data_IF_800071309335
#
_entry.id   IF_800071309335
#
_cell.length_a   1.000
_cell.length_b   1.000
_cell.length_c   1.000
_cell.angle_alpha   90.00
_cell.angle_beta   90.00
_cell.angle_gamma   90.00
#
_symmetry.space_group_name_H-M   'P 1'
#
loop_
_entity.id
_entity.type
_entity.pdbx_description
1 polymer ?
#
# COMPACT_ATOMS: atom_id res chain seq x y z
N UNK A 1 -13.46 -3.28 -23.71
CA UNK A 1 -12.91 -4.71 -23.23
C UNK A 1 -12.30 -4.90 -24.73
N UNK A 2 -10.76 -3.79 -24.64
CA UNK A 2 -9.93 -4.12 -25.68
C UNK A 2 -8.41 -3.28 -25.68
N UNK A 3 -7.93 -3.53 -25.67
CA UNK A 3 -5.88 -2.78 -24.79
C UNK A 3 -5.61 -3.02 -23.28
N UNK A 4 -5.41 -4.20 -22.89
CA UNK A 4 -4.38 -4.88 -21.93
C UNK A 4 -3.96 -6.09 -22.50
N UNK A 5 -3.31 -6.66 -23.00
CA UNK A 5 -2.71 -7.73 -23.61
C UNK A 5 -1.15 -7.29 -24.82
N UNK A 6 -0.86 -6.42 -24.67
CA UNK A 6 0.29 -5.66 -25.70
C UNK A 6 1.42 -5.16 -24.39
N UNK A 7 2.03 -5.77 -23.54
CA UNK A 7 3.27 -5.41 -23.43
C UNK A 7 4.03 -6.46 -22.00
N UNK A 8 3.85 -7.49 -22.28
CA UNK A 8 4.65 -8.27 -21.93
C UNK A 8 4.94 -9.91 -22.87
N UNK A 9 6.09 -9.47 -23.67
CA UNK A 9 6.18 -10.34 -24.52
C UNK A 9 7.92 -9.91 -24.72
N UNK A 10 8.69 -10.77 -23.99
CA UNK A 10 10.01 -10.90 -23.82
C UNK A 10 10.58 -12.19 -23.24
N UNK A 11 11.01 -13.13 -23.31
CA UNK A 11 11.78 -14.49 -22.74
C UNK A 11 10.88 -15.12 -22.25
N UNK A 12 10.57 -16.19 -21.98
CA UNK A 12 10.92 -17.41 -21.63
C UNK A 12 9.99 -18.41 -22.00
N UNK A 13 9.92 -19.67 -22.79
CA UNK A 13 9.19 -20.41 -23.16
C UNK A 13 8.52 -21.43 -22.44
N UNK A 14 7.48 -21.51 -22.19
CA UNK A 14 6.24 -22.22 -21.72
C UNK A 14 5.25 -23.21 -22.34
N UNK A 15 4.86 -24.20 -22.86
CA UNK A 15 4.00 -24.52 -23.53
C UNK A 15 2.34 -23.67 -23.19
N UNK A 16 1.72 -23.57 -24.12
CA UNK A 16 0.29 -23.01 -24.30
C UNK A 16 -0.65 -24.30 -23.52
N UNK A 17 -1.55 -23.68 -22.67
CA UNK A 17 -2.62 -24.27 -22.04
C UNK A 17 -3.49 -23.97 -23.31
N UNK A 18 -4.69 -24.25 -23.92
CA UNK A 18 -5.50 -24.27 -24.38
C UNK A 18 -7.06 -24.27 -23.58
N UNK A 19 -7.57 -23.70 -22.82
CA UNK A 19 -9.34 -23.53 -21.66
C UNK A 19 -10.25 -23.05 -23.26
N UNK A 20 -10.39 -23.93 -23.97
CA UNK A 20 -11.94 -24.10 -24.52
C UNK A 20 -12.93 -23.67 -23.64
N UNK A 21 -14.01 -22.75 -24.01
CA UNK A 21 -15.62 -21.85 -22.97
C UNK A 21 -16.24 -22.97 -24.46
N UNK A 22 -16.87 -23.71 -23.93
CA UNK A 22 -18.41 -24.29 -24.84
C UNK A 22 -19.28 -23.95 -23.92
N UNK A 23 -20.09 -22.76 -24.59
CA UNK A 23 -21.40 -22.19 -24.06
C UNK A 23 -22.88 -22.87 -24.59
N UNK A 24 -23.58 -23.27 -23.65
CA UNK A 24 -24.78 -24.16 -23.64
C UNK A 24 -25.70 -23.51 -22.53
N UNK A 25 -26.63 -22.53 -23.42
CA UNK A 25 -27.61 -22.34 -22.28
C UNK A 25 -29.19 -22.86 -21.83
N UNK A 26 -29.54 -22.55 -21.21
CA UNK A 26 -30.57 -22.81 -20.78
C UNK A 26 -30.92 -23.30 -19.22
N UNK A 27 -31.96 -22.81 -18.40
CA UNK A 27 -32.67 -22.97 -17.12
C UNK A 27 -32.19 -23.80 -15.67
N UNK A 28 -31.95 -23.33 -14.80
CA UNK A 28 -32.82 -23.80 -13.38
C UNK A 28 -32.17 -25.25 -12.82
N UNK A 29 -31.75 -25.09 -12.06
CA UNK A 29 -31.17 -26.29 -10.86
C UNK A 29 -29.84 -26.36 -10.49
N UNK A 30 -29.94 -26.58 -9.46
CA UNK A 30 -28.68 -26.56 -8.38
C UNK A 30 -28.40 -27.91 -8.36
N UNK A 31 -26.83 -27.50 -8.85
CA UNK A 31 -25.77 -29.56 -8.98
C UNK A 31 -24.54 -29.02 -8.42
N UNK A 32 -24.10 -29.51 -7.48
CA UNK A 32 -23.00 -29.65 -7.09
C UNK A 32 -21.53 -29.89 -7.97
N UNK A 33 -20.60 -29.21 -8.00
CA UNK A 33 -19.53 -29.55 -8.97
C UNK A 33 -18.64 -30.24 -7.95
N UNK A 34 -18.27 -31.57 -8.91
CA UNK A 34 -17.30 -32.49 -8.34
C UNK A 34 -16.47 -32.16 -9.16
N UNK A 35 -15.05 -31.74 -8.63
CA UNK A 35 -13.87 -32.16 -9.25
C UNK A 35 -13.41 -33.44 -9.00
N UNK A 36 -13.34 -34.23 -10.56
CA UNK A 36 -12.63 -35.27 -10.92
C UNK A 36 -10.67 -35.23 -11.13
N UNK A 37 -10.20 -35.23 -10.48
CA UNK A 37 -8.89 -35.75 -11.01
C UNK A 37 -8.20 -36.99 -11.53
N UNK A 38 -8.05 -37.21 -12.52
CA UNK A 38 -7.84 -38.66 -13.00
C UNK A 38 -6.15 -38.17 -12.83
N UNK A 39 -5.43 -39.03 -12.70
CA UNK A 39 -4.08 -39.63 -12.31
C UNK A 39 -3.63 -40.32 -13.27
N UNK A 40 -3.47 -40.14 -14.70
CA UNK A 40 -2.84 -41.53 -15.00
C UNK A 40 -1.15 -42.14 -15.16
N UNK A 41 -1.61 -42.93 -13.99
CA UNK A 41 0.01 -43.88 -13.79
C UNK A 41 0.07 -45.21 -14.90
N UNK A 42 1.01 -45.08 -15.48
CA UNK A 42 1.10 -46.46 -16.51
C UNK A 42 1.29 -48.00 -15.76
N UNK A 43 0.80 -49.06 -16.36
CA UNK A 43 0.51 -49.69 -14.86
C UNK A 43 1.78 -51.31 -14.95
N UNK A 44 1.87 -52.17 -14.37
CA UNK A 44 1.78 -53.44 -14.82
C UNK A 44 1.59 -54.36 -13.54
N UNK A 45 1.11 -55.25 -14.21
CA UNK A 45 0.55 -56.88 -14.44
C UNK A 45 1.25 -56.87 -12.92
N UNK A 46 0.51 -58.60 -12.35
CA UNK A 46 0.23 -59.30 -12.64
C UNK A 46 -0.94 -60.24 -11.34
N UNK A 47 -1.93 -61.07 -11.81
CA UNK A 47 -2.98 -61.80 -11.78
C UNK A 47 -2.52 -62.68 -10.40
N UNK A 48 -3.93 -63.48 -10.03
CA UNK A 48 -3.92 -64.66 -9.70
C UNK A 48 -4.94 -64.87 -8.11
N UNK A 49 -6.17 -65.19 -8.34
CA UNK A 49 -7.33 -65.66 -7.72
C UNK A 49 -6.99 -66.66 -5.74
N UNK A 50 -7.56 -66.38 -4.89
CA UNK A 50 -8.46 -67.68 -4.62
C UNK A 50 -9.09 -66.93 -3.23
N UNK A 51 -10.06 -67.98 -3.03
CA UNK A 51 -11.03 -67.92 -1.73
C UNK A 51 -10.49 -68.62 -1.00
N UNK A 52 -10.96 -68.20 0.17
CA UNK A 52 -11.64 -68.88 1.70
C UNK A 52 -11.49 -68.31 2.86
N UNK A 53 -13.08 -68.23 3.35
CA UNK A 53 -13.25 -68.03 5.04
C UNK A 53 -12.67 -68.86 5.99
N UNK A 54 -12.38 -68.32 7.71
CA UNK A 54 -12.69 -68.69 8.39
C UNK A 54 -11.78 -67.95 9.64
N UNK A 55 -12.18 -67.47 10.62
CA UNK A 55 -12.05 -68.01 12.20
C UNK A 55 -10.57 -67.98 12.82
N UNK A 56 -10.25 -67.57 13.69
CA UNK A 56 -9.32 -68.18 14.82
C UNK A 56 -8.26 -67.36 15.61
N UNK A 57 -8.85 -66.86 16.78
CA UNK A 57 -8.22 -66.04 18.32
C UNK A 57 -6.67 -66.97 17.68
N UNK A 58 -6.03 -65.36 18.44
CA UNK A 58 -5.07 -65.19 18.96
C UNK A 58 -3.97 -65.76 19.41
N UNK A 59 -2.47 -65.39 18.93
CA UNK A 59 -0.95 -65.90 19.74
C UNK A 59 -0.19 -64.72 19.47
N UNK A 60 -0.02 -64.17 20.51
CA UNK A 60 1.10 -62.98 20.25
C UNK A 60 2.32 -63.18 19.23
N UNK A 61 2.60 -62.32 18.72
CA UNK A 61 3.91 -62.12 17.55
C UNK A 61 4.52 -60.88 17.84
N UNK A 62 5.84 -61.26 18.38
CA UNK A 62 6.84 -60.26 18.68
C UNK A 62 7.05 -59.47 17.74
N UNK A 63 7.30 -58.54 17.92
CA UNK A 63 8.09 -56.94 16.77
C UNK A 63 9.12 -57.36 16.17
N UNK A 64 9.07 -57.55 14.91
CA UNK A 64 10.33 -57.25 14.73
C UNK A 64 11.26 -56.14 14.82
N UNK A 65 12.32 -56.29 15.37
CA UNK A 65 13.80 -55.10 15.49
C UNK A 65 13.94 -54.86 14.17
N UNK A 66 13.28 -53.56 13.77
CA UNK A 66 13.85 -52.56 13.03
C UNK A 66 14.83 -51.86 13.51
N UNK A 67 15.75 -52.12 13.55
CA UNK A 67 17.27 -51.79 13.95
C UNK A 67 17.67 -49.86 12.98
N UNK A 68 17.16 -48.55 13.40
CA UNK A 68 17.60 -47.91 12.17
C UNK A 68 19.20 -47.72 12.25
N UNK A 69 19.33 -47.26 11.21
CA UNK A 69 20.62 -47.22 10.69
C UNK A 69 21.25 -46.12 11.61
N UNK A 70 21.81 -46.56 12.61
CA UNK A 70 22.90 -44.75 13.21
C UNK A 70 23.48 -43.97 11.85
N UNK A 71 22.42 -42.89 11.62
CA UNK A 71 22.97 -41.80 11.15
C UNK A 71 23.96 -40.94 12.05
N UNK A 72 25.47 -40.70 11.27
CA UNK A 72 26.21 -40.40 11.98
C UNK A 72 26.12 -38.36 11.64
N UNK A 73 25.91 -38.05 12.63
CA UNK A 73 26.29 -36.31 12.93
C UNK A 73 26.20 -35.55 11.69
N UNK A 74 25.11 -35.30 11.19
CA UNK A 74 24.72 -34.07 10.80
C UNK A 74 23.30 -33.53 11.17
N UNK A 75 23.24 -32.34 12.81
CA UNK A 75 22.62 -31.71 13.03
C UNK A 75 21.60 -31.23 12.17
N UNK A 76 20.64 -31.51 11.74
CA UNK A 76 19.72 -30.36 11.10
C UNK A 76 18.94 -29.78 12.12
N UNK A 77 19.71 -28.62 12.01
CA UNK A 77 18.74 -27.58 12.99
C UNK A 77 17.51 -27.05 12.13
N UNK A 78 16.28 -27.69 12.01
CA UNK A 78 15.13 -26.76 12.07
C UNK A 78 15.43 -26.37 12.81
N UNK A 79 16.10 -24.75 12.78
CA UNK A 79 15.48 -24.04 13.89
C UNK A 79 13.84 -23.85 13.90
N UNK A 80 13.39 -24.61 15.10
CA UNK A 80 11.77 -24.17 15.19
C UNK A 80 12.16 -22.44 15.86
N UNK A 81 11.63 -21.70 14.40
CA UNK A 81 11.17 -20.28 14.78
C UNK A 81 10.22 -20.67 15.67
N UNK A 82 10.35 -20.07 17.07
CA UNK A 82 9.11 -19.68 17.42
C UNK A 82 8.32 -18.54 16.90
N UNK A 83 6.63 -19.21 17.05
CA UNK A 83 5.44 -18.41 16.28
C UNK A 83 5.27 -16.85 16.98
N UNK A 84 6.66 -16.78 17.65
CA UNK A 84 6.55 -15.84 18.75
C UNK A 84 7.18 -14.40 18.44
N UNK A 85 6.95 -13.54 17.55
CA UNK A 85 7.79 -12.49 17.44
C UNK A 85 6.70 -11.68 16.49
N UNK A 86 6.16 -10.50 16.73
CA UNK A 86 5.69 -9.55 15.55
C UNK A 86 7.24 -8.67 14.83
N UNK A 87 7.63 -9.19 14.14
CA UNK A 87 8.47 -8.42 13.46
C UNK A 87 7.71 -7.26 13.19
N UNK A 88 8.16 -5.83 13.78
CA UNK A 88 7.75 -4.87 13.04
C UNK A 88 8.13 -4.75 11.62
N UNK A 89 6.83 -4.85 11.27
CA UNK A 89 6.97 -4.55 9.56
C UNK A 89 6.37 -3.25 9.48
N UNK A 90 7.57 -2.98 8.04
CA UNK A 90 7.41 -1.50 7.87
C UNK A 90 6.31 -1.18 6.53
N UNK A 91 5.92 -0.58 5.83
CA UNK A 91 5.65 -0.45 4.74
C UNK A 91 6.93 0.39 3.41
N UNK A 92 7.43 -0.58 2.93
CA UNK A 92 8.39 -0.08 1.90
C UNK A 92 8.07 1.27 0.52
N UNK A 93 8.81 1.98 0.74
CA UNK A 93 8.15 3.11 0.29
C UNK A 93 7.72 3.17 -1.61
N UNK A 94 8.81 2.24 -2.50
CA UNK A 94 8.90 1.70 -3.77
C UNK A 94 7.75 1.05 -3.56
N UNK A 95 7.19 0.04 -2.74
CA UNK A 95 6.36 -1.10 -2.83
C UNK A 95 4.60 -0.17 -2.87
N UNK A 96 4.36 1.11 -1.98
CA UNK A 96 3.54 1.38 -1.78
C UNK A 96 3.17 2.58 -3.03
N UNK A 97 4.17 2.95 -3.82
CA UNK A 97 4.48 3.78 -5.10
C UNK A 97 4.04 3.49 -6.43
N UNK A 98 4.81 1.74 -6.34
CA UNK A 98 4.13 0.89 -7.34
C UNK A 98 3.09 0.66 -7.11
N UNK A 99 2.01 0.70 -5.91
CA UNK A 99 0.36 0.31 -5.66
C UNK A 99 -0.01 1.75 -5.91
N UNK A 100 0.40 3.16 -5.77
CA UNK A 100 -0.35 4.05 -6.21
C UNK A 100 -0.40 4.19 -8.08
N UNK A 101 0.84 4.11 -8.51
CA UNK A 101 0.86 3.50 -9.96
C UNK A 101 -0.06 2.69 -10.79
N UNK A 102 0.09 1.32 -9.75
CA UNK A 102 -0.47 0.88 -11.00
C UNK A 102 -2.75 0.85 -10.40
N UNK A 103 -2.79 1.49 -10.12
CA UNK A 103 -3.87 2.00 -9.83
C UNK A 103 -4.64 3.88 -10.48
N UNK A 104 -3.24 3.68 -11.57
CA UNK A 104 -3.19 5.24 -12.43
C UNK A 104 -2.94 6.42 -11.64
N UNK A 105 -2.31 6.48 -10.55
CA UNK A 105 -1.95 7.81 -9.97
C UNK A 105 -0.55 7.62 -10.20
N UNK A 106 -0.27 9.08 -11.23
CA UNK A 106 1.01 9.76 -12.00
C UNK A 106 0.86 11.05 -11.69
N UNK A 107 0.53 11.67 -10.73
CA UNK A 107 1.00 13.29 -10.14
C UNK A 107 0.42 12.86 -8.70
N UNK A 108 1.72 13.88 -8.41
CA UNK A 108 1.57 14.08 -6.86
C UNK A 108 1.72 15.95 -6.54
N UNK A 109 0.74 16.25 -5.67
CA UNK A 109 1.20 17.68 -5.03
C UNK A 109 1.11 17.68 -3.45
N UNK A 110 1.58 18.03 -2.61
CA UNK A 110 1.20 18.77 -1.14
C UNK A 110 2.35 19.24 -0.82
N UNK A 111 2.17 19.77 1.07
CA UNK A 111 3.21 20.11 1.99
C UNK A 111 3.81 18.90 2.44
N UNK A 112 5.32 19.14 2.50
CA UNK A 112 6.16 17.70 3.66
C UNK A 112 5.89 17.89 4.33
N UNK A 113 5.71 16.47 5.01
CA UNK A 113 5.20 16.17 6.33
C UNK A 113 6.66 15.10 7.13
N UNK A 114 6.83 15.51 8.15
CA UNK A 114 8.14 14.19 8.71
C UNK A 114 7.15 12.82 9.00
N UNK A 115 6.29 12.44 9.31
CA UNK A 115 5.78 11.06 8.85
C UNK A 115 5.91 10.65 7.72
N UNK A 116 5.66 11.56 6.72
CA UNK A 116 5.20 10.93 5.09
C UNK A 116 6.86 11.33 4.36
N UNK A 117 8.13 11.24 4.90
CA UNK A 117 9.46 11.92 4.59
C UNK A 117 9.98 11.09 3.40
N UNK A 118 9.68 9.73 3.65
CA UNK A 118 10.26 8.54 3.52
C UNK A 118 9.45 8.56 2.00
N UNK A 119 7.83 8.28 1.89
CA UNK A 119 7.50 8.56 0.72
C UNK A 119 7.92 9.19 -0.06
N UNK A 120 7.93 10.84 0.61
CA UNK A 120 8.17 11.79 -0.41
C UNK A 120 9.11 11.47 -0.79
N UNK A 121 10.48 11.64 -0.55
CA UNK A 121 11.69 11.23 -0.69
C UNK A 121 11.49 10.48 -1.83
N UNK A 122 11.38 9.13 -1.66
CA UNK A 122 10.64 8.20 -2.95
C UNK A 122 10.22 8.77 -4.58
N UNK A 123 9.04 9.44 -4.22
CA UNK A 123 8.52 9.85 -5.36
C UNK A 123 9.47 10.85 -5.90
N UNK A 124 9.87 11.93 -5.25
CA UNK A 124 10.66 12.64 -5.94
C UNK A 124 12.07 12.25 -6.97
N UNK A 125 12.44 11.04 -6.30
CA UNK A 125 13.22 10.38 -6.71
C UNK A 125 12.65 9.91 -7.88
N UNK A 126 11.55 9.49 -8.12
CA UNK A 126 11.00 8.49 -9.04
C UNK A 126 9.97 9.50 -10.11
N UNK A 127 9.69 10.64 -9.71
CA UNK A 127 8.82 11.16 -10.65
C UNK A 127 9.66 12.61 -11.23
N UNK A 128 8.86 12.59 -12.65
CA UNK A 128 9.11 14.00 -13.36
C UNK A 128 9.02 15.01 -12.63
N UNK A 129 9.73 16.37 -13.01
CA UNK A 129 9.70 17.50 -11.98
C UNK A 129 7.95 17.82 -11.99
N UNK A 130 7.37 17.79 -13.38
CA UNK A 130 6.08 18.24 -13.95
C UNK A 130 4.90 17.49 -13.28
N UNK A 131 5.68 16.11 -12.29
CA UNK A 131 4.35 15.16 -11.71
C UNK A 131 4.56 15.16 -10.64
N UNK A 132 5.70 16.09 -10.40
CA UNK A 132 5.33 16.18 -8.32
C UNK A 132 5.72 17.75 -8.17
N UNK A 133 4.81 18.15 -7.80
CA UNK A 133 5.05 19.57 -7.41
C UNK A 133 4.88 19.50 -5.66
N UNK A 134 5.82 20.14 -5.18
CA UNK A 134 5.84 21.03 -3.62
C UNK A 134 4.71 22.20 -3.42
N UNK A 135 3.83 22.12 -3.14
CA UNK A 135 2.77 23.10 -3.11
C UNK A 135 3.30 24.76 -1.75
N UNK A 136 2.99 25.30 -1.72
CA UNK A 136 3.20 26.63 -0.64
C UNK A 136 2.61 26.54 0.36
N UNK A 137 1.30 25.66 0.43
CA UNK A 137 0.53 25.25 1.28
C UNK A 137 -0.65 24.30 0.64
N UNK A 138 -1.00 23.70 1.60
CA UNK A 138 -2.48 22.40 1.45
C UNK A 138 -3.37 22.90 0.89
N UNK A 139 -4.27 24.05 0.93
CA UNK A 139 -4.97 24.59 -0.09
C UNK A 139 -4.65 24.40 -1.87
N UNK A 140 -3.27 25.08 -1.82
CA UNK A 140 -3.24 25.47 -3.54
C UNK A 140 -2.64 23.57 -4.29
N UNK A 141 -2.15 23.28 -2.75
CA UNK A 141 -2.00 21.49 -3.24
C UNK A 141 -3.50 20.88 -3.28
N UNK A 142 -4.67 21.12 -3.08
CA UNK A 142 -5.56 20.66 -3.53
C UNK A 142 -6.45 21.02 -4.78
N UNK A 143 -6.24 22.25 -5.16
CA UNK A 143 -6.68 22.84 -6.15
C UNK A 143 -5.41 22.82 -7.25
N UNK A 144 -4.23 22.62 -7.46
CA UNK A 144 -3.61 21.67 -8.06
C UNK A 144 -3.61 20.50 -8.40
N UNK A 145 -4.13 19.71 -7.65
CA UNK A 145 -4.58 18.38 -8.06
C UNK A 145 -6.28 18.29 -8.51
N UNK A 146 -6.76 19.14 -8.03
CA UNK A 146 -8.35 18.89 -8.99
C UNK A 146 -7.87 19.47 -10.61
N UNK A 147 -6.66 20.64 -10.95
CA UNK A 147 -6.74 21.02 -12.08
C UNK A 147 -6.51 20.09 -12.78
N UNK A 148 -5.05 19.26 -12.35
CA UNK A 148 -4.57 18.03 -12.84
C UNK A 148 -5.82 16.90 -13.29
N UNK A 149 -6.87 16.73 -12.22
CA UNK A 149 -7.98 15.70 -12.61
C UNK A 149 -8.66 16.41 -13.93
N UNK A 150 -9.34 17.49 -14.05
CA UNK A 150 -9.92 18.39 -15.25
C UNK A 150 -8.93 17.86 -16.08
N UNK A 151 -8.02 18.04 -16.42
CA UNK A 151 -7.10 18.09 -17.80
C UNK A 151 -7.20 16.96 -17.58
N UNK A 152 -6.81 15.56 -16.83
CA UNK A 152 -6.20 14.53 -17.32
C UNK A 152 -7.25 13.11 -17.71
N UNK A 153 -8.71 13.50 -16.53
CA UNK A 153 -9.01 12.73 -16.18
C UNK A 153 -8.77 11.68 -14.94
N UNK A 154 -7.27 12.33 -14.61
CA UNK A 154 -6.86 10.99 -13.77
C UNK A 154 -6.58 11.26 -12.05
N UNK A 155 -6.90 10.65 -10.98
CA UNK A 155 -6.60 10.98 -9.62
C UNK A 155 -5.51 11.04 -9.34
N UNK A 156 -5.35 12.57 -8.75
CA UNK A 156 -3.94 13.13 -8.49
C UNK A 156 -3.62 12.75 -6.74
N UNK A 157 -2.72 12.61 -6.32
CA UNK A 157 -2.07 12.31 -4.93
C UNK A 157 -1.85 13.20 -4.15
N UNK A 158 -2.78 14.30 -2.92
CA UNK A 158 -2.43 15.25 -2.56
C UNK A 158 -1.90 14.43 -1.11
N UNK A 159 -0.68 14.57 -0.58
CA UNK A 159 -0.09 14.46 0.78
C UNK A 159 0.12 15.75 1.84
N UNK A 160 -0.15 15.88 2.83
CA UNK A 160 0.12 16.72 3.86
C UNK A 160 -0.02 16.23 5.28
N UNK A 161 0.45 17.02 6.40
CA UNK A 161 -0.15 16.86 7.60
C UNK A 161 -1.24 16.97 7.77
N UNK A 162 -1.81 16.50 8.97
CA UNK A 162 -3.30 16.19 9.91
C UNK A 162 -3.70 18.10 9.86
N UNK A 163 -2.43 18.61 10.61
CA UNK A 163 -2.49 20.32 10.87
C UNK A 163 -2.93 21.23 9.73
N UNK A 164 -2.22 21.16 8.79
CA UNK A 164 -2.74 21.35 7.58
C UNK A 164 -3.71 21.37 6.79
N UNK A 165 -4.84 20.20 7.27
CA UNK A 165 -6.20 20.12 6.71
C UNK A 165 -7.36 21.39 6.93
N UNK A 166 -7.18 22.22 7.53
CA UNK A 166 -7.88 23.48 8.11
C UNK A 166 -7.49 24.30 6.47
N UNK A 167 -6.00 24.42 5.58
CA UNK A 167 -6.09 25.21 4.99
C UNK A 167 -6.89 24.81 3.55
N UNK A 168 -7.51 22.96 3.90
CA UNK A 168 -7.96 22.38 3.06
C UNK A 168 -8.91 22.70 2.64
N UNK A 169 -9.88 23.16 3.54
CA UNK A 169 -11.60 22.84 3.88
C UNK A 169 -12.09 23.81 2.58
N UNK A 170 -11.63 24.92 2.10
CA UNK A 170 -12.72 25.32 1.20
C UNK A 170 -12.35 24.72 0.03
N UNK A 171 -10.96 24.50 -0.56
CA UNK A 171 -10.88 23.69 -1.87
C UNK A 171 -11.20 22.30 -2.05
N UNK A 172 -11.19 22.12 -0.71
CA UNK A 172 -11.51 20.14 -0.84
C UNK A 172 -13.39 20.61 -1.14
N UNK A 173 -14.09 21.15 -0.12
CA UNK A 173 -15.37 21.50 -0.21
C UNK A 173 -16.16 21.78 -1.68
N UNK A 174 -15.41 23.09 -2.20
CA UNK A 174 -15.51 24.00 -3.08
C UNK A 174 -15.50 23.30 -4.57
N UNK A 175 -14.21 21.92 -4.72
CA UNK A 175 -13.73 21.49 -5.71
C UNK A 175 -14.15 20.10 -6.25
N UNK A 176 -13.66 19.48 -4.46
CA UNK A 176 -13.78 17.57 -4.77
C UNK A 176 -14.93 17.18 -4.21
N UNK A 177 -15.45 18.00 -3.46
CA UNK A 177 -16.87 17.76 -3.11
C UNK A 177 -17.69 16.99 -3.96
N UNK A 178 -18.68 15.66 -3.47
CA UNK A 178 -19.71 15.04 -4.62
C UNK A 178 -20.77 15.90 -5.10
N UNK A 179 -21.23 17.07 -3.76
CA UNK A 179 -22.48 17.98 -4.06
C UNK A 179 -22.07 19.11 -5.06
N UNK A 180 -20.69 19.69 -5.56
CA UNK A 180 -20.16 20.44 -6.40
C UNK A 180 -19.33 20.20 -7.69
N UNK A 181 -18.07 19.75 -7.72
CA UNK A 181 -17.24 19.20 -9.20
C UNK A 181 -17.57 17.99 -8.89
N UNK A 182 -17.31 17.14 -7.83
CA UNK A 182 -17.59 15.65 -8.02
C UNK A 182 -16.01 14.92 -8.34
N UNK A 183 -14.77 15.89 -7.92
CA UNK A 183 -13.58 15.54 -8.38
C UNK A 183 -13.01 14.70 -6.93
N UNK A 184 -12.15 13.76 -7.59
CA UNK A 184 -11.84 12.37 -6.87
C UNK A 184 -10.45 13.05 -6.63
N UNK A 185 -9.57 12.90 -5.37
CA UNK A 185 -8.37 12.90 -4.59
C UNK A 185 -8.17 11.46 -4.02
N UNK A 186 -6.98 11.61 -4.09
CA UNK A 186 -6.70 10.77 -2.83
C UNK A 186 -5.59 11.51 -1.95
N UNK A 187 -6.22 11.88 -1.02
CA UNK A 187 -5.72 12.36 0.42
C UNK A 187 -4.59 11.22 0.79
N UNK A 188 -3.49 11.63 1.51
CA UNK A 188 -2.41 11.17 2.23
C UNK A 188 -2.15 11.86 3.55
N UNK A 189 -2.50 11.26 4.57
CA UNK A 189 -2.32 12.63 5.40
C UNK A 189 -1.87 12.25 6.62
N UNK A 190 -0.17 12.75 7.23
CA UNK A 190 0.20 12.40 8.51
C UNK A 190 -0.30 13.00 9.46
N UNK A 191 -0.62 11.81 10.25
CA UNK A 191 -1.50 11.78 11.53
C UNK A 191 -0.51 12.30 12.47
N UNK A 192 -0.34 13.24 13.13
CA UNK A 192 0.45 13.16 14.44
C UNK A 192 -0.75 13.52 15.35
N UNK A 193 -0.40 13.17 16.18
CA UNK A 193 -1.47 13.28 18.03
C UNK A 193 -2.36 12.11 17.98
N UNK A 194 -2.31 10.93 17.16
CA UNK A 194 -2.92 9.61 16.89
C UNK A 194 -3.38 9.65 18.40
N UNK A 195 -4.40 8.87 19.08
CA UNK A 195 -5.18 9.02 20.30
C UNK A 195 -4.09 7.55 21.11
N UNK A 196 -3.91 8.08 22.22
CA UNK A 196 -2.79 6.55 22.80
C UNK A 196 -1.56 6.82 22.28
N UNK A 197 -1.37 7.57 21.50
CA UNK A 197 0.43 7.78 21.07
C UNK A 197 1.08 9.35 21.97
N UNK A 198 2.30 9.26 22.32
CA UNK A 198 3.59 10.43 22.86
C UNK A 198 3.11 11.14 22.09
N UNK A 199 3.28 12.26 21.76
CA UNK A 199 3.53 13.77 20.96
C UNK A 199 3.31 14.72 21.40
N UNK A 200 3.77 15.88 21.01
CA UNK A 200 3.89 16.76 21.35
C UNK A 200 2.67 17.73 21.71
N UNK A 201 2.27 18.60 23.52
CA UNK A 201 0.80 18.80 23.06
C UNK A 201 0.14 19.50 21.98
N UNK A 202 0.45 20.61 21.00
CA UNK A 202 -0.22 20.92 20.33
C UNK A 202 -0.71 19.66 18.69
N UNK A 203 0.09 18.46 18.77
CA UNK A 203 -0.26 17.41 17.66
C UNK A 203 -1.15 16.75 18.48
N UNK A 204 -0.94 16.53 19.52
CA UNK A 204 -2.53 15.37 20.45
C UNK A 204 -3.49 16.31 19.97
N UNK A 205 -4.22 17.54 20.28
CA UNK A 205 -5.67 17.82 20.26
C UNK A 205 -5.84 17.63 19.04
N UNK A 206 -5.22 18.15 18.02
CA UNK A 206 -5.25 18.23 16.53
C UNK A 206 -5.51 16.69 16.10
N UNK A 207 -4.93 15.56 16.24
CA UNK A 207 -4.78 14.60 15.56
C UNK A 207 -5.92 13.60 16.55
N UNK A 208 -6.48 14.10 17.96
CA UNK A 208 -7.95 13.48 18.58
C UNK A 208 -8.94 13.81 17.49
N UNK A 209 -9.08 15.30 16.58
CA UNK A 209 -9.59 15.76 16.01
C UNK A 209 -10.36 15.06 14.67
N UNK A 210 -8.81 14.91 13.96
CA UNK A 210 -8.86 14.64 12.75
C UNK A 210 -10.00 13.67 11.92
N UNK A 211 -10.08 12.53 12.76
CA UNK A 211 -11.18 11.87 12.34
C UNK A 211 -12.48 12.15 12.15
N UNK A 212 -13.14 12.80 12.96
CA UNK A 212 -13.76 14.35 13.47
C UNK A 212 -14.22 15.17 12.31
N UNK A 213 -12.88 15.95 11.89
CA UNK A 213 -12.36 16.78 11.14
C UNK A 213 -13.27 16.26 9.30
N UNK A 214 -12.39 14.85 9.41
CA UNK A 214 -12.66 14.58 7.71
C UNK A 214 -13.88 14.11 7.51
N UNK A 215 -14.57 13.22 8.99
CA UNK A 215 -15.93 13.00 8.57
C UNK A 215 -17.21 14.05 8.29
N UNK A 216 -17.09 15.21 9.22
CA UNK A 216 -17.62 16.24 8.76
C UNK A 216 -17.72 16.96 7.22
N UNK A 217 -16.43 17.04 6.89
CA UNK A 217 -16.21 17.34 5.66
C UNK A 217 -16.58 16.62 4.47
N UNK A 218 -17.28 15.09 5.29
CA UNK A 218 -17.70 14.12 4.35
C UNK A 218 -16.61 13.27 3.19
N UNK A 219 -15.20 13.84 3.89
CA UNK A 219 -14.29 13.14 3.37
C UNK A 219 -14.07 11.29 4.49
N UNK A 220 -14.34 9.66 3.50
CA UNK A 220 -13.92 8.48 3.91
C UNK A 220 -12.60 8.56 4.76
N UNK A 221 -12.48 7.60 5.24
CA UNK A 221 -11.07 7.22 5.65
C UNK A 221 -10.87 6.13 5.94
N UNK A 222 -9.81 5.33 5.95
CA UNK A 222 -8.93 4.95 6.70
C UNK A 222 -7.31 4.93 6.82
N UNK A 223 -7.05 4.11 8.08
CA UNK A 223 -5.57 3.86 8.25
C UNK A 223 -4.92 3.12 7.74
N UNK A 224 -3.48 3.75 6.98
CA UNK A 224 -2.52 3.04 6.10
C UNK A 224 -2.19 1.95 6.89
N UNK A 225 -2.12 0.25 6.78
CA UNK A 225 -1.45 -0.17 7.65
C UNK A 225 0.18 0.11 6.82
N UNK A 226 0.77 -0.37 8.21
CA UNK A 226 2.29 -0.85 8.25
C UNK A 226 2.91 -1.95 7.13
N UNK A 227 2.23 -3.06 6.63
CA UNK A 227 2.85 -3.37 5.43
C UNK A 227 2.03 -4.03 4.52
N UNK A 228 2.94 -4.45 3.62
CA UNK A 228 1.98 -4.28 1.75
C UNK A 228 0.76 -4.80 1.72
N UNK A 229 -0.14 -5.79 2.08
CA UNK A 229 -1.07 -6.75 2.10
C UNK A 229 -2.19 -6.20 2.26
N UNK A 230 -2.08 -5.43 3.54
CA UNK A 230 -3.12 -4.15 4.17
C UNK A 230 -2.85 -3.24 3.21
N UNK A 231 -1.87 -2.37 2.95
CA UNK A 231 -1.85 -1.77 2.12
C UNK A 231 -2.48 -1.44 0.84
N UNK A 232 -2.15 -2.64 0.15
CA UNK A 232 -3.23 -3.25 -1.18
C UNK A 232 -4.78 -3.21 -1.00
N UNK A 233 -4.95 -3.60 0.41
CA UNK A 233 -6.12 -3.75 0.43
C UNK A 233 -7.11 -2.23 0.19
N UNK A 234 -6.47 -1.58 1.59
CA UNK A 234 -7.11 -0.08 1.56
C UNK A 234 -6.96 0.83 0.48
N UNK A 235 -6.23 0.13 -0.27
CA UNK A 235 -5.92 1.08 -1.64
C UNK A 235 -7.15 0.84 -2.98
N UNK A 236 -7.50 -0.56 -2.91
CA UNK A 236 -8.01 -0.99 -3.82
C UNK A 236 -9.28 -0.44 -3.57
N UNK A 237 -10.03 -0.34 -2.30
CA UNK A 237 -10.90 0.26 -1.34
C UNK A 237 -11.18 1.63 -1.84
N UNK A 238 -10.06 2.46 -1.14
CA UNK A 238 -10.03 3.65 -1.69
C UNK A 238 -10.19 3.81 -3.00
N UNK A 239 -9.68 3.65 -4.30
CA UNK A 239 -9.70 3.61 -5.27
C UNK A 239 -11.39 3.23 -6.34
N UNK A 240 -11.70 2.28 -5.48
CA UNK A 240 -12.80 2.25 -5.99
C UNK A 240 -14.27 2.73 -5.09
N UNK A 241 -13.88 3.28 -4.42
CA UNK A 241 -14.85 4.57 -3.69
C UNK A 241 -14.45 5.98 -4.70
N UNK A 242 -13.25 5.98 -4.85
CA UNK A 242 -13.46 7.35 -5.98
C UNK A 242 -13.63 7.58 -7.24
N UNK A 243 -13.55 6.12 -7.66
CA UNK A 243 -13.78 5.81 -9.28
C UNK A 243 -15.76 5.93 -9.05
N UNK A 244 -16.49 4.97 -8.05
CA UNK A 244 -17.98 5.18 -7.66
C UNK A 244 -18.27 6.46 -7.28
N UNK A 245 -18.14 7.02 -6.32
CA UNK A 245 -18.67 8.13 -6.14
C UNK A 245 -18.29 9.45 -6.10
N UNK A 246 -17.06 9.50 -7.41
CA UNK A 246 -16.32 10.64 -7.62
C UNK A 246 -15.80 11.65 -6.57
N UNK A 247 -15.21 11.36 -5.25
CA UNK A 247 -15.51 12.19 -4.32
C UNK A 247 -13.77 11.84 -3.57
N UNK A 248 -13.31 12.97 -3.10
CA UNK A 248 -12.13 12.67 -2.15
C UNK A 248 -12.31 11.62 -1.40
N UNK A 249 -10.76 10.54 -0.88
CA UNK A 249 -10.77 9.82 -0.33
C UNK A 249 -9.14 9.86 0.65
N UNK A 250 -9.41 9.82 1.93
CA UNK A 250 -8.09 9.76 2.77
C UNK A 250 -7.50 8.89 3.47
N UNK A 251 -6.03 8.57 3.36
CA UNK A 251 -5.39 7.41 4.05
C UNK A 251 -4.76 8.07 5.49
N UNK A 252 -5.06 8.01 6.27
CA UNK A 252 -4.18 8.40 7.75
C UNK A 252 -2.72 7.37 7.60
N UNK A 253 -2.04 8.18 7.80
CA UNK A 253 -0.23 7.65 7.88
C UNK A 253 0.20 8.36 9.62
N UNK A 254 0.05 6.52 10.32
CA UNK A 254 0.53 6.95 11.36
C UNK A 254 2.65 7.08 11.63
N UNK A 255 2.84 7.72 12.36
CA UNK A 255 4.28 7.03 12.93
C UNK A 255 4.50 5.91 12.96
N UNK A 256 6.16 5.20 12.01
CA UNK A 256 6.47 4.46 11.61
C UNK A 256 5.70 3.60 10.67
N UNK A 257 5.06 4.25 10.12
CA UNK A 257 4.69 3.66 8.94
C UNK A 257 5.39 2.84 7.84
N UNK A 258 6.05 3.88 7.01
CA UNK A 258 7.18 3.48 6.35
C UNK A 258 8.80 3.26 6.46
N UNK A 259 9.04 2.53 5.52
CA UNK A 259 10.23 2.32 5.56
C UNK A 259 11.54 3.04 5.50
N UNK A 260 12.79 3.31 6.34
CA UNK A 260 13.54 4.41 5.66
C UNK A 260 14.06 4.72 4.61
N UNK A 261 14.00 5.74 4.52
CA UNK A 261 14.32 6.10 2.58
C UNK A 261 15.23 7.40 2.69
N UNK A 262 16.13 7.08 2.09
CA UNK A 262 16.70 9.22 1.74
C UNK A 262 16.93 9.26 0.35
N UNK A 263 16.85 10.10 0.22
CA UNK A 263 16.65 11.44 -0.88
C UNK A 263 18.01 10.72 -1.51
N UNK A 264 18.04 10.42 -2.71
CA UNK A 264 19.27 9.84 -4.04
C UNK A 264 19.85 11.03 -4.70
N UNK A 265 18.77 11.96 -5.46
CA UNK A 265 19.08 13.19 -6.25
C UNK A 265 19.51 14.26 -5.30
N UNK A 266 20.74 14.63 -6.03
CA UNK A 266 21.00 16.33 -5.49
C UNK A 266 19.95 17.38 -6.53
N UNK A 267 19.26 17.87 -5.62
CA UNK A 267 18.83 18.68 -5.40
C UNK A 267 19.31 20.28 -5.64
N UNK A 268 20.34 20.34 -7.01
CA UNK A 268 21.13 21.61 -7.30
C UNK A 268 20.18 22.51 -7.34
N UNK A 269 19.47 23.52 -6.16
CA UNK A 269 18.22 24.51 -6.40
C UNK A 269 18.72 25.53 -5.17
N UNK A 270 19.97 25.62 -4.59
CA UNK A 270 20.46 26.79 -3.96
C UNK A 270 21.71 26.75 -4.33
N UNK A 271 22.55 26.83 -5.38
CA UNK A 271 23.98 26.58 -6.10
C UNK A 271 24.86 27.92 -6.42
N UNK A 272 23.00 28.71 -7.03
CA UNK A 272 23.48 30.14 -7.42
C UNK A 272 23.93 31.51 -6.68
N UNK A 273 25.13 31.99 -7.52
CA UNK A 273 26.28 33.04 -6.80
C UNK A 273 25.05 33.99 -6.24
N UNK A 274 24.90 34.34 -4.81
CA UNK A 274 23.99 35.36 -4.71
C UNK A 274 22.53 34.84 -3.70
N UNK A 275 22.44 33.36 -3.77
CA UNK A 275 21.31 32.56 -2.73
C UNK A 275 22.56 33.03 -1.01
N UNK A 276 21.73 33.81 -0.20
CA UNK A 276 21.76 33.17 1.04
C UNK A 276 21.37 31.82 1.91
N UNK A 277 22.29 31.50 2.65
CA UNK A 277 21.95 30.21 3.30
C UNK A 277 21.40 30.46 4.09
N UNK A 278 20.33 29.45 4.64
CA UNK A 278 19.66 30.04 6.21
C UNK A 278 19.87 30.24 7.16
N UNK A 279 21.02 29.97 7.20
CA UNK A 279 21.90 30.68 8.78
C UNK A 279 22.19 32.18 8.57
N UNK A 280 22.48 32.50 7.33
CA UNK A 280 22.83 33.78 7.17
C UNK A 280 21.83 34.88 6.96
N UNK A 281 20.64 34.13 6.60
CA UNK A 281 19.28 35.16 6.58
C UNK A 281 18.50 34.75 8.16
N UNK A 282 19.38 33.96 8.87
CA UNK A 282 18.68 33.94 10.51
C UNK A 282 19.78 35.24 11.04
N UNK A 283 20.93 35.44 10.91
CA UNK A 283 21.84 36.32 11.37
C UNK A 283 21.25 37.67 10.91
N UNK A 284 20.92 37.83 9.48
CA UNK A 284 20.68 38.86 9.08
C UNK A 284 19.12 39.39 9.76
N UNK A 285 18.13 38.59 10.15
CA UNK A 285 16.95 38.81 10.52
C UNK A 285 17.56 38.98 12.41
N UNK A 286 18.00 38.29 12.50
CA UNK A 286 18.72 38.43 14.13
C UNK A 286 18.89 40.01 14.51
N UNK A 287 19.93 40.42 13.17
CA UNK A 287 20.56 41.67 13.33
C UNK A 287 19.76 43.01 13.07
N UNK A 288 18.63 42.89 12.48
CA UNK A 288 17.59 43.84 12.71
C UNK A 288 16.44 43.93 13.71
N UNK A 289 16.52 43.11 14.91
CA UNK A 289 15.78 43.27 16.15
C UNK A 289 16.35 44.08 17.23
N UNK A 290 16.12 44.82 17.91
CA UNK A 290 16.71 45.96 18.56
C UNK A 290 17.30 44.60 19.71
N UNK A 291 18.43 45.01 20.18
CA UNK A 291 19.64 44.28 21.22
C UNK A 291 18.46 43.99 22.78
N UNK A 292 17.69 45.29 23.06
CA UNK A 292 16.44 45.06 24.47
C UNK A 292 15.59 44.29 24.51
N UNK A 293 15.65 43.39 25.40
CA UNK A 293 14.56 42.34 25.34
C UNK A 293 13.34 43.83 25.30
N UNK A 294 11.85 42.97 24.68
CA UNK A 294 10.83 43.11 24.68
C UNK A 294 10.04 43.50 26.24
#
# INVERSE_FOLDING_TARGET
MTALSALLRGSLGVPSLSVGFAAAGGSSGSRAMRVVVSSARRGSTVAGSKTLAARGKSSAVSEPDYALPKEEGKTDMRIYRPMTETVRTFLNPAHFFLLLKAHGTSFYTGVPDSLLKDMCAYITDNMPKESHVIAANEGTAMAIAAGHHLATGKVACVYLQNSGLGNTVNPLLSLCSSKVYSIPVLLIVGWRGEPGKKDEPQHLVQGALTPSLLKEMGVPYEILPDYAEGAFEVLNKAYAYMEKEKAPFALLVKKQTFEKYRLQSEQALFTEAGLLHREEILEKIAEGFPSEPL
#
